data_IF_602433908119
#
_entry.id   IF_602433908119
#
_cell.length_a   1.000
_cell.length_b   1.000
_cell.length_c   1.000
_cell.angle_alpha   90.00
_cell.angle_beta   90.00
_cell.angle_gamma   90.00
#
_symmetry.space_group_name_H-M   'P 1'
#
loop_
_entity.id
_entity.type
_entity.pdbx_description
1 polymer ?
#
# COMPACT_ATOMS: atom_id res chain seq x y z
N UNK A 1 1.80 -8.41 -3.56
CA UNK A 1 0.56 -8.21 -3.87
C UNK A 1 0.36 -7.00 -4.23
N UNK A 2 0.20 -6.63 -5.77
CA UNK A 2 -0.53 -5.64 -6.10
C UNK A 2 -1.54 -4.72 -5.42
N UNK A 3 -1.29 -3.21 -5.84
CA UNK A 3 -1.89 -1.90 -5.27
C UNK A 3 -3.34 -2.43 -5.71
N UNK A 4 -3.53 -2.46 -6.83
CA UNK A 4 -5.24 -3.06 -6.96
C UNK A 4 -5.68 -3.92 -6.27
N UNK A 5 -5.06 -4.97 -6.30
CA UNK A 5 -5.39 -6.39 -4.62
C UNK A 5 -5.65 -5.47 -3.90
N UNK A 6 -4.15 -5.05 -2.95
CA UNK A 6 -4.61 -4.13 -1.55
C UNK A 6 -5.38 -3.42 -1.58
N UNK A 7 -5.92 -2.32 -2.33
CA UNK A 7 -7.32 -1.63 -2.47
C UNK A 7 -8.65 -1.91 -2.73
N UNK A 8 -8.67 -3.65 -3.16
CA UNK A 8 -9.90 -4.33 -3.21
C UNK A 8 -9.79 -4.88 -1.58
N UNK A 9 -9.05 -5.27 -1.19
CA UNK A 9 -8.90 -5.63 -0.09
C UNK A 9 -9.28 -4.65 1.43
N UNK A 10 -9.14 -3.51 1.23
CA UNK A 10 -9.73 -2.57 1.98
C UNK A 10 -10.90 -1.82 1.40
N UNK A 11 -10.62 -2.57 0.53
CA UNK A 11 -12.50 -2.32 0.23
C UNK A 11 -12.23 -0.50 -0.56
N UNK A 12 -11.77 0.15 -1.33
CA UNK A 12 -11.66 1.37 -1.74
C UNK A 12 -11.16 1.37 -3.13
N UNK A 13 -10.98 2.55 -3.93
CA UNK A 13 -10.75 2.52 -4.71
C UNK A 13 -8.86 2.97 -4.57
N UNK A 14 -8.48 2.62 -6.08
CA UNK A 14 -7.21 2.50 -6.02
C UNK A 14 -6.32 3.87 -6.13
N UNK A 15 -6.99 4.87 -6.53
CA UNK A 15 -7.23 6.42 -6.63
C UNK A 15 -7.21 6.81 -5.08
N UNK A 16 -8.07 5.74 -3.88
CA UNK A 16 -7.90 6.50 -2.42
C UNK A 16 -6.92 5.43 -1.65
N UNK A 17 -6.18 4.42 -2.04
CA UNK A 17 -5.43 4.30 -1.61
C UNK A 17 -4.11 4.67 -1.60
N UNK A 18 -4.12 4.75 -3.15
CA UNK A 18 -2.96 6.17 -3.41
C UNK A 18 -2.77 7.67 -2.64
N UNK A 19 -3.82 8.15 -2.01
CA UNK A 19 -3.56 9.51 -1.34
C UNK A 19 -3.10 9.03 0.09
N UNK A 20 -3.99 8.02 0.45
CA UNK A 20 -3.50 7.13 1.50
C UNK A 20 -2.15 7.08 1.84
N UNK A 21 -1.69 6.61 0.87
CA UNK A 21 -0.54 5.85 1.05
C UNK A 21 0.49 7.52 1.08
N UNK A 22 -0.06 8.40 0.44
CA UNK A 22 1.29 9.69 0.07
C UNK A 22 1.65 10.16 1.48
N UNK A 23 1.10 10.13 2.17
CA UNK A 23 1.87 10.68 3.67
C UNK A 23 2.63 9.92 4.12
N UNK A 24 2.46 8.77 3.71
CA UNK A 24 3.75 7.55 4.19
C UNK A 24 4.80 7.13 3.40
N UNK A 25 4.83 8.20 2.25
CA UNK A 25 5.69 7.35 1.30
C UNK A 25 6.95 7.57 1.71
N UNK A 26 7.43 7.88 2.08
CA UNK A 26 9.18 7.96 2.46
C UNK A 26 9.13 6.76 3.24
N UNK A 27 8.13 6.43 4.35
CA UNK A 27 8.57 5.51 4.89
C UNK A 27 8.15 4.04 3.81
N UNK A 28 7.57 4.32 2.97
CA UNK A 28 7.16 3.11 1.96
C UNK A 28 8.30 2.79 1.15
N UNK A 29 9.23 3.96 0.88
CA UNK A 29 10.43 3.76 0.21
C UNK A 29 11.36 3.18 1.01
N UNK A 30 11.82 3.61 2.43
CA UNK A 30 12.39 2.65 2.92
C UNK A 30 12.41 1.55 2.91
N UNK A 31 10.91 0.95 3.24
CA UNK A 31 10.50 -0.81 3.29
C UNK A 31 11.21 -0.86 2.09
N UNK A 32 11.47 -0.69 0.75
CA UNK A 32 11.82 -1.28 -0.05
C UNK A 32 10.90 -1.35 -1.60
N UNK A 33 9.86 0.01 -1.01
CA UNK A 33 8.84 0.02 -2.25
C UNK A 33 9.41 0.71 -3.38
N UNK A 34 9.30 0.70 -4.59
CA UNK A 34 9.75 1.40 -6.27
C UNK A 34 8.56 1.67 -6.37
N UNK A 35 8.95 3.06 -6.41
CA UNK A 35 8.20 4.12 -6.99
C UNK A 35 7.71 3.86 -8.73
N UNK A 36 6.44 3.59 -8.60
CA UNK A 36 5.74 2.85 -10.20
C UNK A 36 5.61 1.65 -10.27
N UNK A 37 6.32 0.59 -9.54
CA UNK A 37 5.76 -0.70 -9.42
C UNK A 37 4.93 -0.74 -9.57
N UNK A 38 4.05 -2.14 -10.05
CA UNK A 38 2.85 -2.47 -9.58
C UNK A 38 2.59 -3.48 -8.53
N UNK A 39 3.54 -4.30 -8.19
CA UNK A 39 3.61 -4.80 -6.89
C UNK A 39 3.94 -4.25 -5.76
N UNK A 40 3.90 -4.95 -4.52
CA UNK A 40 4.38 -3.94 -3.39
C UNK A 40 5.13 -5.38 -2.86
N UNK A 41 6.77 -5.31 -2.37
CA UNK A 41 6.43 -5.86 -1.12
C UNK A 41 6.25 -6.72 -0.41
N UNK A 42 6.73 -8.00 0.66
CA UNK A 42 5.40 -8.26 1.68
C UNK A 42 5.30 -7.21 2.77
N UNK A 43 6.73 -6.78 2.93
CA UNK A 43 6.62 -5.68 4.15
C UNK A 43 5.76 -4.60 3.88
N UNK A 44 6.06 -4.00 2.70
CA UNK A 44 5.55 -2.76 2.68
C UNK A 44 3.80 -3.15 2.66
N UNK A 45 3.28 -4.16 1.81
CA UNK A 45 2.25 -4.44 2.71
C UNK A 45 1.29 -4.75 3.65
N UNK A 46 2.55 -5.31 4.43
CA UNK A 46 2.08 -5.48 6.06
C UNK A 46 2.29 -3.87 6.46
N UNK A 47 3.09 -3.05 6.35
CA UNK A 47 3.02 -1.61 6.49
C UNK A 47 1.43 -1.41 6.43
N UNK A 48 0.92 -0.60 5.12
CA UNK A 48 0.15 -0.70 4.92
C UNK A 48 -1.18 -0.89 5.25
N UNK A 49 -1.27 -2.33 5.87
CA UNK A 49 -2.36 -3.30 6.72
C UNK A 49 -2.40 -2.68 8.09
N UNK A 50 -1.73 -2.46 8.03
CA UNK A 50 -1.47 -2.24 9.89
C UNK A 50 -1.78 -0.88 10.29
N UNK A 51 -1.26 -0.06 9.13
CA UNK A 51 -1.07 1.69 9.23
C UNK A 51 -2.73 2.05 9.53
N UNK A 52 -3.87 0.69 8.15
CA UNK A 52 -4.77 1.53 7.91
C UNK A 52 -5.88 0.54 8.43
N UNK A 53 -5.59 -0.27 9.06
CA UNK A 53 -6.12 -1.39 9.66
C UNK A 53 -6.96 -2.36 8.65
N UNK A 54 -6.33 -2.48 7.60
CA UNK A 54 -7.13 -3.70 6.53
C UNK A 54 -6.85 -4.59 6.66
N UNK A 55 -7.74 -5.87 6.69
CA UNK A 55 -7.92 -7.03 7.28
C UNK A 55 -7.58 -7.59 5.43
N UNK A 56 -6.67 -8.76 6.33
CA UNK A 56 -5.70 -9.24 4.80
C UNK A 56 -6.48 -10.65 5.10
#
# INVERSE_FOLDING_TARGET
MSKQQLASKAGVSLNTLNKWCKPIQNELLQLGMIPGARMLPPVVVKYIAERFCIDL
#
